data_IF_188204912283
#
_entry.id   IF_188204912283
#
_cell.length_a   1.000
_cell.length_b   1.000
_cell.length_c   1.000
_cell.angle_alpha   90.00
_cell.angle_beta   90.00
_cell.angle_gamma   90.00
#
_symmetry.space_group_name_H-M   'P 1'
#
loop_
_entity.id
_entity.type
_entity.pdbx_description
1 polymer ?
#
# COMPACT_ATOMS: atom_id res chain seq x y z
N UNK A 1 -9.10 -1.69 0.65
CA UNK A 1 -8.47 -0.28 1.36
C UNK A 1 -8.83 -0.17 2.80
N UNK A 2 -9.79 -0.22 3.91
CA UNK A 2 -10.17 0.42 4.26
C UNK A 2 -8.99 -0.95 5.81
N UNK A 3 -9.13 -2.02 5.68
CA UNK A 3 -7.92 -2.41 6.78
C UNK A 3 -6.92 -2.39 6.62
N UNK A 4 -6.23 -2.00 5.43
CA UNK A 4 -4.84 -1.73 5.68
C UNK A 4 -4.55 -0.42 6.26
N UNK A 5 -5.67 0.79 6.04
CA UNK A 5 -5.57 2.36 6.71
C UNK A 5 -6.01 1.73 8.51
N UNK A 6 -6.53 0.83 8.96
CA UNK A 6 -6.51 0.61 10.20
C UNK A 6 -5.47 0.08 10.91
N UNK A 7 -4.72 -1.08 10.23
CA UNK A 7 -3.67 -1.57 10.58
C UNK A 7 -2.69 -0.63 10.49
N UNK A 8 -2.41 0.46 9.65
CA UNK A 8 -1.66 1.76 9.36
C UNK A 8 -1.83 2.62 10.98
N UNK A 9 -2.72 2.69 11.52
CA UNK A 9 -3.11 3.09 12.64
C UNK A 9 -2.67 2.36 13.63
N UNK A 10 -2.89 1.46 13.86
CA UNK A 10 -1.88 0.55 15.15
C UNK A 10 -0.34 0.27 14.81
N UNK A 11 0.09 0.59 13.90
CA UNK A 11 1.60 0.77 13.19
C UNK A 11 1.84 2.24 14.15
N UNK A 12 1.23 2.96 13.68
CA UNK A 12 1.36 4.12 14.15
C UNK A 12 1.61 4.24 16.13
N UNK A 13 0.47 3.60 16.48
CA UNK A 13 0.52 3.63 18.30
C UNK A 13 1.59 2.87 18.62
N UNK A 14 2.02 1.67 17.90
CA UNK A 14 2.89 0.95 18.67
C UNK A 14 4.36 1.88 18.10
N UNK A 15 4.20 3.02 17.37
CA UNK A 15 5.72 3.75 17.04
C UNK A 15 5.55 4.99 17.81
N UNK A 16 4.62 5.16 18.82
CA UNK A 16 3.87 6.27 19.72
C UNK A 16 4.63 5.38 21.07
N UNK A 17 4.30 4.39 21.73
CA UNK A 17 4.92 3.43 22.26
C UNK A 17 6.31 3.25 22.27
N UNK A 18 7.01 3.72 21.14
CA UNK A 18 8.84 3.50 21.30
C UNK A 18 9.23 4.90 21.07
N UNK A 19 8.67 6.02 21.55
CA UNK A 19 9.40 6.72 22.00
C UNK A 19 10.26 7.06 23.06
N UNK A 20 11.42 7.39 22.73
CA UNK A 20 12.40 7.46 23.91
C UNK A 20 12.01 7.90 25.16
N UNK A 21 12.49 7.18 26.22
CA UNK A 21 12.54 7.07 27.70
C UNK A 21 12.79 8.51 28.36
N UNK A 22 11.45 8.94 28.98
CA UNK A 22 12.08 10.94 29.48
C UNK A 22 10.60 11.25 28.40
N UNK A 23 10.04 10.79 27.28
CA UNK A 23 9.12 12.30 26.55
C UNK A 23 7.44 11.09 26.62
N UNK A 24 6.87 12.22 27.02
CA UNK A 24 5.45 11.22 27.22
C UNK A 24 5.18 10.37 26.14
N UNK A 25 4.35 9.76 26.06
CA UNK A 25 3.57 9.33 24.87
C UNK A 25 2.56 10.74 24.41
N UNK A 26 2.63 10.47 22.69
CA UNK A 26 1.28 11.80 22.64
C UNK A 26 0.25 11.20 23.06
N UNK A 27 -0.54 12.80 23.50
CA UNK A 27 -1.66 12.69 24.08
C UNK A 27 -2.66 11.74 23.19
N UNK A 28 -3.02 11.77 22.03
CA UNK A 28 -3.65 10.87 20.91
C UNK A 28 -3.62 9.14 20.82
N UNK A 29 -2.78 8.34 21.54
CA UNK A 29 -2.52 7.21 21.91
C UNK A 29 -2.90 6.48 22.85
N UNK A 30 -2.51 7.60 23.82
CA UNK A 30 -2.96 7.19 25.29
C UNK A 30 -3.92 7.05 25.69
N UNK A 31 -5.65 7.17 25.03
CA UNK A 31 -6.30 6.65 25.12
C UNK A 31 -6.35 5.30 24.64
N UNK A 32 -5.52 4.99 23.39
CA UNK A 32 -5.62 3.27 22.61
C UNK A 32 -5.30 2.72 23.64
N UNK A 33 -3.41 3.07 24.63
CA UNK A 33 -3.33 1.92 25.12
C UNK A 33 -3.96 1.82 26.49
N UNK A 34 -4.99 2.97 27.20
CA UNK A 34 -5.79 2.08 28.11
C UNK A 34 -6.50 1.41 27.84
N UNK A 35 -7.33 1.50 26.51
CA UNK A 35 -8.43 0.61 26.22
C UNK A 35 -7.93 -1.33 25.82
N UNK A 36 -6.57 -1.06 25.42
CA UNK A 36 -5.62 -2.23 25.51
C UNK A 36 -5.41 -2.67 27.06
N UNK A 37 -4.94 -2.04 27.66
CA UNK A 37 -4.66 -2.10 29.18
C UNK A 37 -6.00 -3.25 29.81
N UNK A 38 -7.03 -1.79 29.66
CA UNK A 38 -8.74 -2.90 30.34
C UNK A 38 -9.03 -4.33 29.43
N UNK A 39 -8.42 -4.40 28.42
CA UNK A 39 -9.01 -5.44 27.37
C UNK A 39 -7.94 -6.62 27.80
N UNK A 40 -6.57 -6.29 27.82
CA UNK A 40 -6.03 -7.48 28.32
C UNK A 40 -5.95 -7.67 30.28
N UNK A 41 -5.96 -6.30 31.21
CA UNK A 41 -6.13 -7.05 32.63
C UNK A 41 -6.86 -8.32 32.98
N UNK A 42 -6.76 -9.17 33.83
CA UNK A 42 -5.42 -8.64 34.56
C UNK A 42 -4.35 -9.95 33.98
N UNK A 43 -4.29 -10.36 33.06
CA UNK A 43 -3.45 -11.03 32.57
C UNK A 43 -1.96 -10.72 31.44
N UNK A 44 -2.18 -9.31 31.24
CA UNK A 44 -1.09 -8.44 30.33
C UNK A 44 -1.42 -6.71 31.00
N UNK A 45 -0.47 -6.35 30.29
CA UNK A 45 -0.45 -4.78 30.32
C UNK A 45 -0.15 -4.35 28.95
N UNK A 46 -0.80 -2.79 28.57
CA UNK A 46 -0.04 -1.76 27.71
C UNK A 46 -0.02 -2.36 26.18
N UNK A 47 0.85 -2.80 25.55
CA UNK A 47 1.28 -3.44 24.41
C UNK A 47 1.14 -4.86 24.40
N UNK A 48 0.74 -5.93 25.44
CA UNK A 48 0.81 -6.98 25.20
C UNK A 48 -0.27 -7.44 24.90
N UNK A 49 -1.08 -6.99 24.43
CA UNK A 49 -2.67 -6.88 23.52
C UNK A 49 -2.20 -7.47 22.02
N UNK A 50 -0.63 -6.78 21.83
CA UNK A 50 -0.61 -7.44 20.17
C UNK A 50 0.06 -8.92 20.14
N UNK A 51 -0.36 -10.03 21.71
CA UNK A 51 0.26 -11.21 21.57
C UNK A 51 -0.96 -11.63 21.52
N UNK A 52 -2.65 -11.12 21.90
CA UNK A 52 -3.03 -11.53 22.78
C UNK A 52 -3.95 -12.20 21.31
N UNK A 53 -5.46 -13.51 21.65
CA UNK A 53 -5.74 -14.20 20.87
C UNK A 53 -7.02 -13.88 20.10
N UNK A 54 -7.01 -12.60 19.49
CA UNK A 54 -8.33 -11.67 19.18
C UNK A 54 -8.59 -12.44 17.93
N UNK A 55 -9.41 -13.52 18.24
CA UNK A 55 -9.60 -14.24 16.64
C UNK A 55 -10.95 -14.58 16.64
N UNK A 56 -11.74 -13.57 17.32
CA UNK A 56 -13.20 -13.40 17.02
C UNK A 56 -13.26 -12.01 16.34
N UNK A 57 -14.36 -11.95 15.27
CA UNK A 57 -14.12 -10.97 14.38
C UNK A 57 -15.62 -10.13 15.10
N UNK A 58 -15.70 -8.32 14.91
CA UNK A 58 -16.65 -7.85 15.64
C UNK A 58 -18.19 -7.75 15.21
N UNK A 59 -17.83 -8.45 14.24
CA UNK A 59 -19.53 -8.94 13.23
C UNK A 59 -20.33 -10.10 13.53
N UNK A 60 -19.14 -10.69 14.42
CA UNK A 60 -20.49 -12.02 14.16
C UNK A 60 -21.32 -11.80 15.85
N UNK A 61 -22.20 -12.46 16.08
CA UNK A 61 -22.85 -12.23 17.36
C UNK A 61 -22.16 -13.29 18.73
N UNK A 62 -21.18 -13.97 18.34
CA UNK A 62 -20.42 -15.05 19.16
C UNK A 62 -18.99 -13.80 20.15
N UNK A 63 -19.08 -12.64 19.59
CA UNK A 63 -18.18 -11.88 19.34
C UNK A 63 -18.25 -11.44 20.57
N UNK A 64 -19.68 -10.82 20.90
CA UNK A 64 -20.59 -10.04 22.38
C UNK A 64 -20.34 -11.13 23.30
N UNK A 65 -20.19 -12.23 23.08
CA UNK A 65 -19.77 -13.29 24.64
C UNK A 65 -17.90 -13.32 25.33
N UNK A 66 -17.25 -11.88 24.51
CA UNK A 66 -15.62 -11.75 25.47
C UNK A 66 -16.17 -10.38 25.96
N UNK A 67 -16.34 -10.30 27.04
CA UNK A 67 -16.26 -9.72 27.30
C UNK A 67 -15.35 -8.04 27.40
N UNK A 68 -14.34 -9.00 27.38
CA UNK A 68 -12.85 -7.97 27.49
C UNK A 68 -12.69 -7.34 26.22
N UNK A 69 -13.33 -8.00 24.53
CA UNK A 69 -12.81 -7.31 23.42
C UNK A 69 -13.90 -6.63 23.21
N UNK A 70 -15.02 -6.66 23.74
CA UNK A 70 -16.08 -5.55 24.23
C UNK A 70 -15.66 -4.13 24.51
N UNK A 71 -14.57 -4.64 25.61
CA UNK A 71 -14.03 -3.05 25.91
C UNK A 71 -13.74 -2.19 24.93
N UNK A 72 -12.57 -2.75 23.85
CA UNK A 72 -11.71 -1.85 22.94
C UNK A 72 -12.65 -1.45 21.59
N UNK A 73 -14.04 -1.68 22.01
CA UNK A 73 -15.22 -1.33 20.68
C UNK A 73 -14.78 -1.43 19.47
N UNK A 74 -15.93 -1.39 18.47
CA UNK A 74 -15.94 -2.35 16.73
C UNK A 74 -14.36 -1.99 16.62
N UNK A 75 -13.74 -0.68 16.41
CA UNK A 75 -12.85 -0.21 16.11
C UNK A 75 -11.66 -0.96 16.29
N UNK A 76 -11.06 -1.00 17.32
CA UNK A 76 -9.98 -1.80 17.96
C UNK A 76 -10.06 -3.04 17.48
N UNK A 77 -11.04 -3.48 17.86
CA UNK A 77 -11.21 -4.63 18.16
C UNK A 77 -10.87 -5.19 16.29
N UNK A 78 -11.45 -5.02 16.06
CA UNK A 78 -11.69 -4.83 14.28
C UNK A 78 -10.18 -5.30 13.83
N UNK A 79 -9.74 -4.08 14.56
CA UNK A 79 -8.02 -3.58 14.01
C UNK A 79 -7.10 -5.10 14.76
N UNK A 80 -7.01 -5.47 15.94
CA UNK A 80 -6.33 -6.08 16.23
C UNK A 80 -6.58 -8.29 15.86
N UNK A 81 -8.42 -8.35 15.61
CA UNK A 81 -8.75 -9.04 14.80
C UNK A 81 -8.08 -8.90 13.65
N UNK A 82 -7.95 -8.53 13.05
CA UNK A 82 -6.95 -8.17 11.48
C UNK A 82 -5.54 -8.70 11.93
N UNK A 83 -4.90 -8.01 13.01
CA UNK A 83 -3.40 -8.24 13.51
C UNK A 83 -3.40 -9.49 13.77
N UNK A 84 -4.06 -9.97 14.44
CA UNK A 84 -3.80 -11.41 14.97
C UNK A 84 -4.18 -12.67 14.26
N UNK A 85 -5.28 -11.93 12.99
CA UNK A 85 -5.66 -13.62 12.13
C UNK A 85 -4.72 -13.35 11.00
N UNK A 86 -4.65 -12.37 10.40
CA UNK A 86 -4.34 -12.20 8.91
C UNK A 86 -2.52 -11.53 8.33
N UNK A 87 -2.26 -10.55 9.70
CA UNK A 87 -1.05 -10.09 9.56
C UNK A 87 0.12 -10.96 10.34
N UNK A 88 -0.30 -10.94 11.67
CA UNK A 88 1.18 -11.80 12.44
C UNK A 88 1.59 -12.74 12.12
N UNK A 89 0.68 -14.03 12.10
CA UNK A 89 0.80 -15.07 11.18
C UNK A 89 2.10 -14.70 9.86
N UNK A 90 2.18 -13.57 9.23
CA UNK A 90 3.40 -13.30 8.40
C UNK A 90 4.67 -12.45 9.01
N UNK A 91 4.40 -12.32 10.59
CA UNK A 91 5.76 -11.72 11.01
C UNK A 91 6.98 -12.89 10.93
N UNK A 92 8.16 -12.03 10.33
CA UNK A 92 9.28 -13.04 10.82
C UNK A 92 9.91 -13.26 12.03
N UNK A 93 10.11 -14.61 12.53
CA UNK A 93 10.17 -15.05 13.56
C UNK A 93 11.52 -14.76 13.95
N UNK A 94 11.25 -13.44 13.88
CA UNK A 94 13.25 -12.96 14.41
C UNK A 94 13.54 -12.20 15.56
N UNK A 95 12.50 -13.62 16.95
CA UNK A 95 12.53 -12.64 17.99
C UNK A 95 13.93 -13.08 18.35
N UNK A 96 14.41 -11.47 18.97
CA UNK A 96 15.50 -11.64 19.93
C UNK A 96 15.68 -12.00 21.13
N UNK A 97 16.79 -12.60 21.50
CA UNK A 97 16.86 -13.41 22.55
C UNK A 97 15.82 -12.28 24.14
N UNK A 98 16.09 -11.52 23.94
CA UNK A 98 15.62 -10.07 25.03
C UNK A 98 13.84 -9.62 24.63
N UNK A 99 13.39 -10.09 23.54
CA UNK A 99 11.96 -9.98 23.20
C UNK A 99 11.30 -11.32 23.71
N UNK A 100 11.84 -12.45 23.93
CA UNK A 100 11.21 -13.72 24.82
C UNK A 100 11.17 -12.96 25.99
N UNK A 101 12.38 -12.62 26.43
CA UNK A 101 12.39 -12.75 28.26
C UNK A 101 11.10 -11.12 28.59
N UNK A 102 10.83 -10.61 27.76
CA UNK A 102 9.97 -9.56 27.81
C UNK A 102 8.57 -9.71 27.06
N UNK A 103 8.37 -11.35 26.53
CA UNK A 103 7.15 -11.73 25.98
C UNK A 103 6.03 -11.63 26.74
N UNK A 104 4.68 -11.56 26.81
CA UNK A 104 3.70 -11.63 27.61
C UNK A 104 4.10 -13.39 27.85
N UNK A 105 3.51 -14.24 29.20
CA UNK A 105 3.54 -15.22 29.30
C UNK A 105 1.97 -16.10 29.41
N UNK A 106 0.94 -14.83 30.07
CA UNK A 106 0.18 -15.15 30.91
C UNK A 106 -1.11 -15.62 29.54
N UNK A 107 -1.37 -14.51 28.22
CA UNK A 107 -2.51 -14.31 27.53
C UNK A 107 -2.05 -14.08 26.09
N UNK A 108 -0.99 -15.25 25.93
CA UNK A 108 -0.04 -14.88 24.53
C UNK A 108 -0.59 -16.16 23.54
N UNK A 109 -0.47 -15.86 22.20
CA UNK A 109 -0.94 -17.56 21.46
C UNK A 109 0.30 -18.07 20.90
N UNK A 110 1.14 -17.59 21.15
CA UNK A 110 2.58 -18.17 20.76
C UNK A 110 2.99 -18.98 21.92
N UNK A 111 1.96 -19.37 23.39
CA UNK A 111 2.52 -19.80 24.40
C UNK A 111 0.89 -20.42 24.54
N UNK A 112 0.58 -21.63 24.02
CA UNK A 112 -0.52 -23.07 23.48
C UNK A 112 -0.72 -23.59 24.71
N UNK A 113 -1.71 -23.03 25.30
CA UNK A 113 -2.69 -24.33 26.35
C UNK A 113 -3.32 -25.29 25.60
N UNK A 114 -2.98 -26.64 25.12
CA UNK A 114 -3.83 -27.66 24.64
C UNK A 114 -3.84 -27.15 23.22
N UNK A 115 -3.86 -28.90 22.51
CA UNK A 115 -4.25 -28.80 21.10
C UNK A 115 -5.47 -27.58 20.51
N UNK A 116 -6.06 -26.76 21.35
CA UNK A 116 -6.76 -26.08 20.50
C UNK A 116 -6.38 -24.47 20.72
N UNK A 117 -5.37 -23.97 20.31
CA UNK A 117 -4.84 -22.81 20.30
C UNK A 117 -5.08 -21.52 21.71
N UNK A 118 -5.27 -22.31 22.69
CA UNK A 118 -6.08 -21.36 24.19
C UNK A 118 -4.33 -21.08 24.36
N UNK A 119 -4.78 -19.46 25.14
CA UNK A 119 -3.49 -19.32 25.65
C UNK A 119 -3.36 -19.76 27.53
N UNK A 120 -2.17 -19.16 27.75
CA UNK A 120 -2.88 -20.02 29.51
C UNK A 120 -3.75 -19.19 30.38
N UNK A 121 -4.18 -17.90 29.74
CA UNK A 121 -5.29 -17.11 30.38
C UNK A 121 -6.87 -17.73 29.87
N UNK A 122 -6.43 -17.86 28.48
CA UNK A 122 -7.78 -17.94 27.71
C UNK A 122 -8.78 -19.59 27.68
N UNK A 123 -8.17 -20.37 28.67
CA UNK A 123 -8.69 -21.47 29.33
C UNK A 123 -10.05 -21.60 29.71
N UNK A 124 -10.75 -22.38 29.22
CA UNK A 124 -12.01 -22.28 30.43
C UNK A 124 -11.94 -22.83 31.49
N UNK A 125 -10.62 -23.27 32.03
CA UNK A 125 -10.20 -23.66 33.56
C UNK A 125 -8.85 -23.31 33.67
N UNK A 126 -8.58 -21.92 33.93
CA UNK A 126 -7.17 -21.73 33.56
C UNK A 126 -6.63 -22.35 35.13
N UNK A 127 -5.30 -22.81 35.41
CA UNK A 127 -4.69 -23.28 36.26
C UNK A 127 -5.03 -22.05 37.28
N UNK A 128 -5.06 -22.34 38.55
CA UNK A 128 -5.41 -21.52 39.63
C UNK A 128 -3.89 -20.62 39.79
N UNK A 129 -2.91 -21.27 39.45
CA UNK A 129 -1.74 -20.57 40.10
C UNK A 129 -1.62 -19.25 38.86
N UNK A 130 -2.36 -18.89 37.64
CA UNK A 130 -2.35 -18.03 36.63
C UNK A 130 -2.80 -16.92 37.12
N UNK A 131 -3.96 -16.93 38.03
CA UNK A 131 -4.40 -16.10 38.72
C UNK A 131 -3.83 -15.17 39.82
N UNK A 132 -2.92 -16.61 40.73
CA UNK A 132 -1.95 -15.80 41.88
C UNK A 132 -0.73 -15.39 41.09
N UNK A 133 -0.22 -15.61 40.16
CA UNK A 133 0.82 -15.23 39.22
C UNK A 133 0.43 -13.66 38.71
N UNK A 134 -1.00 -13.24 37.57
CA UNK A 134 -1.22 -12.13 37.51
C UNK A 134 -1.28 -10.98 38.47
N UNK A 135 -1.87 -11.66 39.74
CA UNK A 135 -2.26 -10.59 41.14
C UNK A 135 -0.97 -10.27 41.98
N UNK A 136 0.50 -11.12 41.28
CA UNK A 136 1.86 -10.55 41.85
C UNK A 136 2.44 -9.80 40.42
N UNK A 137 1.47 -9.65 39.52
CA UNK A 137 2.26 -9.16 38.42
C UNK A 137 3.33 -9.61 37.83
N UNK A 138 3.52 -10.90 37.79
CA UNK A 138 3.86 -12.39 36.94
C UNK A 138 3.70 -12.61 35.79
N UNK A 139 3.98 -11.06 34.65
CA UNK A 139 3.25 -11.52 33.55
C UNK A 139 3.96 -11.86 32.21
N UNK A 140 5.87 -11.86 32.78
CA UNK A 140 6.69 -12.05 31.46
C UNK A 140 7.79 -12.94 32.24
N UNK A 141 8.21 -13.21 31.06
CA UNK A 141 9.70 -14.37 32.19
C UNK A 141 10.91 -13.62 32.93
N UNK A 142 10.91 -12.03 32.52
CA UNK A 142 11.42 -11.43 33.04
C UNK A 142 11.19 -11.23 34.61
N UNK A 143 9.70 -11.05 34.80
CA UNK A 143 9.41 -11.04 36.84
C UNK A 143 9.14 -12.27 37.32
N UNK A 144 9.42 -13.11 36.40
CA UNK A 144 9.27 -14.62 37.13
C UNK A 144 11.15 -15.13 37.32
N UNK A 145 12.12 -14.39 36.40
CA UNK A 145 13.44 -14.88 37.05
C UNK A 145 13.52 -13.76 38.14
N UNK A 146 12.79 -12.83 38.59
CA UNK A 146 13.10 -11.69 39.66
C UNK A 146 12.63 -12.45 40.97
N UNK A 147 11.26 -13.08 40.62
CA UNK A 147 10.64 -13.64 41.81
C UNK A 147 11.14 -14.82 42.14
N UNK A 148 12.03 -15.66 41.28
CA UNK A 148 12.35 -16.96 41.66
C UNK A 148 14.01 -17.20 41.45
N UNK A 149 14.50 -17.87 42.55
CA UNK A 149 16.30 -18.14 41.71
C UNK A 149 16.36 -18.64 40.43
N UNK A 150 17.22 -18.37 39.54
CA UNK A 150 17.33 -19.09 38.55
C UNK A 150 18.56 -20.31 38.33
N UNK A 151 18.18 -21.28 37.59
CA UNK A 151 17.02 -21.48 36.74
C UNK A 151 15.47 -21.71 37.58
N UNK A 152 14.26 -21.17 37.39
CA UNK A 152 13.43 -21.34 37.98
C UNK A 152 12.64 -22.81 37.63
N UNK A 153 12.73 -23.69 38.77
CA UNK A 153 12.71 -24.99 38.59
C UNK A 153 10.92 -24.82 39.92
N UNK A 154 10.08 -26.03 39.48
CA UNK A 154 8.98 -26.24 40.32
C UNK A 154 9.04 -26.05 41.81
N UNK A 155 10.28 -26.54 42.33
CA UNK A 155 10.42 -26.34 43.93
C UNK A 155 10.28 -24.62 43.90
N UNK A 156 11.34 -23.86 44.01
CA UNK A 156 11.29 -22.58 43.37
C UNK A 156 10.38 -22.08 43.66
N UNK A 157 9.27 -21.87 42.26
CA UNK A 157 8.63 -21.44 42.14
C UNK A 157 7.47 -21.80 43.36
N UNK A 158 7.30 -22.96 43.46
CA UNK A 158 6.48 -23.31 44.23
C UNK A 158 6.59 -22.65 45.73
N UNK A 159 7.65 -22.55 46.20
CA UNK A 159 8.44 -22.04 47.27
C UNK A 159 8.00 -20.64 47.25
N UNK A 160 7.79 -19.80 46.01
CA UNK A 160 7.45 -18.39 46.50
C UNK A 160 5.95 -18.29 46.51
N UNK A 161 5.57 -18.90 45.75
CA UNK A 161 3.68 -19.16 45.53
C UNK A 161 3.35 -19.03 46.75
N UNK A 162 4.23 -20.34 47.69
CA UNK A 162 3.21 -20.60 48.66
C UNK A 162 3.62 -19.39 50.31
N UNK A 163 3.98 -18.18 49.73
CA UNK A 163 3.59 -16.93 50.44
C UNK A 163 2.41 -16.28 50.46
N UNK A 164 1.84 -16.61 49.20
CA UNK A 164 0.49 -15.89 48.85
C UNK A 164 -0.92 -16.75 48.86
N UNK A 165 -0.41 -18.16 47.92
CA UNK A 165 -1.64 -19.04 48.43
C UNK A 165 -1.07 -20.66 49.04
N UNK A 166 -1.78 -20.92 49.82
CA UNK A 166 -1.48 -22.22 50.03
C UNK A 166 -2.09 -23.64 49.77
N UNK A 167 -1.44 -24.63 49.51
CA UNK A 167 -2.71 -26.17 48.99
C UNK A 167 -1.98 -26.56 47.59
N UNK A 168 -3.00 -27.10 46.94
CA UNK A 168 -2.86 -27.50 45.46
C UNK A 168 -2.63 -26.33 44.29
N UNK A 169 -2.76 -25.01 44.74
CA UNK A 169 -2.57 -24.22 43.48
C UNK A 169 -1.48 -23.72 43.10
N UNK A 170 -0.07 -23.82 44.59
CA UNK A 170 1.20 -23.84 44.81
C UNK A 170 1.90 -24.48 44.63
N UNK A 171 1.11 -25.89 44.25
CA UNK A 171 1.66 -27.31 44.80
C UNK A 171 3.01 -27.58 43.55
N UNK A 172 4.23 -27.81 43.99
CA UNK A 172 5.34 -28.63 42.93
C UNK A 172 4.56 -28.86 41.58
N UNK A 173 3.88 -29.77 41.70
CA UNK A 173 3.36 -30.47 40.37
C UNK A 173 2.26 -29.71 39.61
N UNK A 174 1.59 -28.73 40.17
CA UNK A 174 1.06 -27.56 39.82
C UNK A 174 2.15 -26.50 39.14
N UNK A 175 2.92 -26.04 39.54
CA UNK A 175 4.07 -25.74 39.12
C UNK A 175 4.92 -25.90 37.75
N UNK A 176 5.20 -27.19 38.11
CA UNK A 176 5.88 -28.41 37.08
C UNK A 176 5.14 -28.35 36.28
N UNK A 177 3.66 -28.33 35.79
CA UNK A 177 2.79 -28.21 35.10
C UNK A 177 2.58 -27.27 34.11
N UNK A 178 2.60 -26.05 35.06
CA UNK A 178 3.17 -24.73 34.15
C UNK A 178 3.94 -24.52 33.28
N UNK A 179 5.77 -24.66 34.04
CA UNK A 179 6.72 -24.83 33.60
C UNK A 179 6.46 -25.75 32.14
N UNK A 180 6.16 -26.71 32.40
CA UNK A 180 6.56 -27.58 31.11
C UNK A 180 5.48 -26.86 29.98
N UNK A 181 3.96 -26.04 30.31
CA UNK A 181 3.60 -25.52 29.27
C UNK A 181 4.51 -24.15 28.54
N UNK A 182 5.11 -23.32 29.96
CA UNK A 182 5.68 -22.70 29.23
C UNK A 182 6.81 -22.36 28.99
N UNK A 183 7.45 -23.99 28.98
CA UNK A 183 8.97 -24.45 27.90
C UNK A 183 9.27 -24.01 26.63
N UNK A 184 8.53 -23.79 25.91
CA UNK A 184 8.88 -23.18 24.80
C UNK A 184 9.35 -21.94 24.33
N UNK A 185 8.89 -20.96 25.13
CA UNK A 185 8.86 -19.93 25.33
C UNK A 185 10.27 -19.76 26.76
N UNK A 186 10.52 -20.38 28.11
CA UNK A 186 11.33 -20.53 28.94
C UNK A 186 12.67 -21.60 28.60
N UNK A 187 12.55 -22.42 27.81
CA UNK A 187 13.65 -23.38 27.44
C UNK A 187 14.28 -22.70 26.50
N UNK A 188 13.95 -22.00 25.70
CA UNK A 188 14.97 -21.06 24.45
C UNK A 188 15.57 -19.78 25.57
N UNK A 189 15.16 -19.60 26.82
CA UNK A 189 16.06 -18.53 28.14
C UNK A 189 16.78 -19.54 28.86
N UNK A 190 17.70 -20.83 28.83
CA UNK A 190 18.60 -21.32 29.60
C UNK A 190 19.50 -20.18 30.11
N UNK A 191 19.95 -19.33 29.56
CA UNK A 191 20.69 -17.88 30.52
C UNK A 191 20.06 -16.94 30.05
N UNK A 192 19.92 -16.19 30.88
CA UNK A 192 19.43 -14.73 30.51
C UNK A 192 20.34 -14.16 29.88
N UNK A 193 19.86 -12.65 28.95
CA UNK A 193 20.82 -12.38 28.09
C UNK A 193 21.36 -11.05 28.65
N UNK A 194 22.86 -11.26 28.21
CA UNK A 194 23.35 -10.25 28.55
C UNK A 194 23.84 -8.99 27.89
N UNK A 195 23.42 -8.02 28.44
CA UNK A 195 22.97 -6.34 27.62
C UNK A 195 22.11 -5.48 28.14
N UNK A 196 21.91 -4.42 27.27
CA UNK A 196 21.53 -3.34 27.57
C UNK A 196 19.65 -3.17 27.97
N UNK A 197 19.25 -3.89 29.26
CA UNK A 197 18.04 -4.11 29.21
C UNK A 197 17.42 -2.51 29.16
N UNK A 198 16.45 -1.91 28.11
CA UNK A 198 15.20 -1.11 28.16
C UNK A 198 14.42 -1.07 29.32
N UNK A 199 14.68 -0.31 30.34
CA UNK A 199 13.73 -0.03 31.06
C UNK A 199 12.07 0.49 30.57
N UNK A 200 11.83 -0.50 29.76
CA UNK A 200 10.51 0.64 29.01
C UNK A 200 9.03 0.00 29.82
N UNK A 201 8.19 0.81 30.06
CA UNK A 201 6.97 0.42 30.26
C UNK A 201 5.74 -0.26 29.01
N UNK A 202 6.25 -0.23 28.28
CA UNK A 202 6.30 -1.13 26.65
C UNK A 202 7.20 -1.90 25.93
N UNK A 203 6.99 -2.97 26.69
CA UNK A 203 8.47 -3.83 26.32
C UNK A 203 7.56 -4.27 24.80
N UNK A 204 6.12 -4.94 24.53
CA UNK A 204 5.78 -5.53 23.23
C UNK A 204 5.70 -4.61 21.79
N UNK A 205 5.51 -2.83 22.70
CA UNK A 205 5.94 -2.52 21.34
C UNK A 205 7.45 -2.22 21.08
N UNK A 206 8.73 -2.65 21.63
CA UNK A 206 9.95 -2.65 21.30
C UNK A 206 10.16 -4.17 20.93
N UNK A 207 9.10 -5.22 20.75
CA UNK A 207 9.99 -5.92 20.01
C UNK A 207 10.06 -6.18 18.85
N UNK A 208 10.66 -7.06 18.29
CA UNK A 208 11.10 -6.59 16.63
C UNK A 208 9.91 -7.75 15.73
N UNK A 209 9.72 -6.47 15.00
CA UNK A 209 7.31 -6.93 14.88
C UNK A 209 8.74 -6.34 12.74
N UNK A 210 8.67 -7.63 12.07
CA UNK A 210 9.10 -7.76 10.73
C UNK A 210 8.09 -8.10 10.02
N UNK A 211 7.35 -7.46 8.79
CA UNK A 211 6.84 -8.55 7.91
C UNK A 211 7.45 -8.47 6.33
N UNK A 212 7.58 -9.88 5.75
CA UNK A 212 8.38 -9.83 4.99
C UNK A 212 10.08 -9.70 4.95
N UNK A 213 10.13 -8.58 4.57
CA UNK A 213 11.24 -7.67 4.72
C UNK A 213 11.28 -6.72 5.56
N UNK A 214 10.18 -5.86 6.09
CA UNK A 214 10.08 -4.27 6.35
C UNK A 214 9.89 -4.62 7.92
N UNK A 215 10.50 -3.33 8.76
CA UNK A 215 9.27 -3.44 10.19
C UNK A 215 8.78 -2.37 10.42
N UNK A 216 7.83 -2.87 11.45
CA UNK A 216 6.59 -2.00 11.36
C UNK A 216 6.75 -0.31 11.49
N UNK A 217 8.21 0.18 11.85
CA UNK A 217 8.57 1.67 11.61
C UNK A 217 8.36 1.87 9.90
N UNK A 218 8.97 1.03 8.85
CA UNK A 218 8.75 0.73 7.52
C UNK A 218 7.42 0.85 6.71
N UNK A 219 6.28 -0.16 7.45
CA UNK A 219 5.11 -0.23 6.97
C UNK A 219 4.15 1.01 6.59
N UNK A 220 4.27 1.04 5.75
CA UNK A 220 3.22 2.30 4.93
C UNK A 220 1.82 1.37 4.20
N UNK A 221 0.78 2.16 4.21
CA UNK A 221 -0.48 1.62 3.82
C UNK A 221 -0.42 0.48 2.24
N UNK A 222 0.47 1.01 1.70
CA UNK A 222 0.70 0.29 0.36
C UNK A 222 1.09 -1.36 1.04
N UNK A 223 2.60 -1.19 1.37
CA UNK A 223 3.35 -2.27 1.67
C UNK A 223 2.22 -3.20 2.84
N UNK A 224 1.69 -2.55 4.06
CA UNK A 224 0.30 -3.34 4.59
C UNK A 224 -0.91 -4.12 3.57
N UNK A 225 -0.86 -3.77 2.69
CA UNK A 225 -1.76 -3.54 1.76
C UNK A 225 -1.45 -5.20 0.89
N UNK A 226 0.22 -4.81 0.70
CA UNK A 226 0.73 -5.95 -0.23
C UNK A 226 1.01 -6.96 0.59
N UNK A 227 1.23 -7.05 1.91
CA UNK A 227 1.34 -8.15 2.85
C UNK A 227 -0.24 -8.56 3.28
N UNK A 228 -1.31 -7.88 3.23
CA UNK A 228 -2.76 -7.84 3.58
C UNK A 228 -3.32 -9.30 2.03
N UNK A 229 -3.34 -8.62 1.14
CA UNK A 229 -3.30 -8.85 -0.50
C UNK A 229 -2.25 -9.22 -1.25
N UNK A 230 -2.67 -10.51 -1.40
CA UNK A 230 -2.35 -11.42 -2.33
C UNK A 230 -3.14 -11.59 -3.51
N UNK A 231 -4.15 -10.98 -4.03
CA UNK A 231 -4.87 -11.51 -5.43
C UNK A 231 -3.79 -11.85 -6.91
N UNK A 232 -4.12 -12.83 -7.20
CA UNK A 232 -4.37 -13.74 -8.57
C UNK A 232 -4.52 -12.25 -9.45
N UNK A 233 -3.40 -11.58 -10.38
CA UNK A 233 -3.80 -10.87 -11.20
C UNK A 233 -4.63 -11.34 -11.99
N UNK A 234 -6.07 -11.21 -12.50
CA UNK A 234 -6.50 -11.68 -13.78
C UNK A 234 -6.21 -11.65 -14.61
N UNK A 235 -6.04 -12.35 -15.74
CA UNK A 235 -5.43 -12.69 -17.25
C UNK A 235 -6.67 -11.29 -18.02
N UNK A 236 -5.65 -10.19 -18.48
CA UNK A 236 -6.25 -9.64 -19.40
C UNK A 236 -6.52 -10.02 -20.78
N UNK A 237 -7.86 -9.93 -21.37
CA UNK A 237 -7.80 -10.25 -23.11
C UNK A 237 -7.19 -9.47 -23.60
N UNK A 238 -5.78 -9.26 -24.09
CA UNK A 238 -5.01 -8.36 -24.75
C UNK A 238 -4.54 -8.91 -26.08
N UNK A 239 -4.58 -10.01 -26.18
CA UNK A 239 -5.10 -10.49 -27.77
C UNK A 239 -5.70 -9.56 -28.70
N UNK A 240 -7.09 -9.58 -28.39
CA UNK A 240 -7.94 -8.59 -28.91
C UNK A 240 -8.00 -7.06 -28.87
N UNK A 241 -6.57 -6.67 -28.44
CA UNK A 241 -6.21 -5.30 -28.40
C UNK A 241 -5.03 -5.78 -29.32
N UNK A 242 -4.81 -7.02 -30.27
CA UNK A 242 -3.71 -6.68 -31.22
C UNK A 242 -1.99 -6.46 -30.31
N UNK A 243 -2.50 -6.59 -29.15
CA UNK A 243 -0.55 -6.47 -28.85
C UNK A 243 -0.03 -8.25 -28.29
N UNK A 244 1.23 -8.41 -28.56
CA UNK A 244 2.05 -9.06 -28.06
C UNK A 244 2.59 -9.27 -26.75
N UNK A 245 1.68 -10.64 -25.69
CA UNK A 245 2.30 -10.60 -24.56
C UNK A 245 1.55 -9.39 -23.50
N UNK A 246 1.88 -9.87 -22.52
CA UNK A 246 1.71 -9.30 -21.58
C UNK A 246 1.73 -7.60 -20.71
N UNK A 247 1.29 -6.50 -20.42
CA UNK A 247 1.44 -5.19 -19.87
C UNK A 247 2.65 -5.83 -18.71
N UNK A 248 3.84 -4.88 -19.37
CA UNK A 248 5.23 -4.56 -18.26
C UNK A 248 4.65 -3.84 -17.26
N UNK A 249 5.04 -4.83 -15.90
CA UNK A 249 5.00 -4.83 -14.24
C UNK A 249 4.97 -2.91 -14.22
N UNK A 250 6.32 -2.34 -14.94
CA UNK A 250 6.15 -1.05 -14.51
C UNK A 250 5.27 0.29 -15.38
N UNK A 251 4.35 -0.46 -16.12
CA UNK A 251 3.78 0.25 -17.05
C UNK A 251 2.41 0.97 -16.14
N UNK A 252 1.75 -0.07 -15.27
CA UNK A 252 0.75 0.47 -14.93
C UNK A 252 1.47 1.52 -13.74
N UNK A 253 2.42 1.54 -13.15
CA UNK A 253 3.09 2.37 -11.83
C UNK A 253 3.18 3.89 -12.63
N UNK A 254 4.04 3.55 -14.27
CA UNK A 254 3.82 4.82 -15.16
C UNK A 254 2.96 5.60 -15.43
N UNK A 255 1.67 5.07 -15.85
CA UNK A 255 0.69 5.45 -16.28
C UNK A 255 -0.40 6.14 -15.18
N UNK A 256 0.07 5.75 -13.84
CA UNK A 256 -0.48 6.22 -12.89
C UNK A 256 0.04 7.90 -12.53
N UNK A 257 1.56 7.61 -12.63
CA UNK A 257 2.54 8.56 -12.23
C UNK A 257 1.86 9.85 -13.24
N UNK A 258 1.60 9.45 -14.99
CA UNK A 258 1.22 10.44 -15.97
C UNK A 258 -0.03 10.53 -15.74
N UNK A 259 -0.81 9.87 -15.54
CA UNK A 259 -2.19 9.93 -15.21
C UNK A 259 -2.85 11.67 -14.68
N UNK A 260 -1.52 12.01 -13.51
CA UNK A 260 -2.15 13.44 -13.07
C UNK A 260 -1.89 14.81 -13.48
N UNK A 261 -1.50 14.19 -15.14
CA UNK A 261 -1.08 15.11 -15.77
C UNK A 261 -1.81 15.78 -16.89
N UNK A 262 -3.20 15.07 -16.80
CA UNK A 262 -4.52 15.18 -17.72
C UNK A 262 -5.65 14.89 -16.71
N UNK A 263 -6.85 15.38 -17.62
CA UNK A 263 -8.15 15.09 -16.94
C UNK A 263 -8.41 13.47 -16.11
N UNK A 264 -8.98 13.44 -15.59
CA UNK A 264 -9.40 11.66 -15.40
C UNK A 264 -10.09 11.20 -16.34
N UNK A 265 -10.75 12.04 -17.03
CA UNK A 265 -11.89 11.30 -18.20
C UNK A 265 -10.79 10.52 -19.58
N UNK A 266 -9.92 11.13 -19.77
CA UNK A 266 -8.79 10.79 -20.36
C UNK A 266 -7.83 9.87 -19.90
N UNK A 267 -7.72 9.79 -18.29
CA UNK A 267 -6.83 8.15 -17.61
C UNK A 267 -8.31 7.68 -17.54
N UNK A 268 -9.36 7.65 -17.78
CA UNK A 268 -10.63 6.58 -17.27
C UNK A 268 -10.52 5.87 -18.74
N UNK A 269 -10.89 6.62 -20.08
CA UNK A 269 -10.85 6.39 -21.30
C UNK A 269 -9.58 5.22 -21.64
N UNK A 270 -8.20 6.06 -21.23
CA UNK A 270 -7.18 5.13 -21.25
C UNK A 270 -7.11 3.07 -20.85
N UNK A 271 -7.05 3.79 -19.21
CA UNK A 271 -7.67 2.36 -18.12
C UNK A 271 -8.63 1.24 -19.09
N UNK A 272 -10.10 1.76 -19.42
CA UNK A 272 -11.18 0.98 -20.04
C UNK A 272 -10.50 0.45 -21.38
N UNK A 273 -9.43 0.94 -22.40
CA UNK A 273 -9.04 0.64 -23.24
C UNK A 273 -8.27 -0.38 -22.82
N UNK A 274 -6.97 -0.35 -22.28
CA UNK A 274 -5.81 -1.25 -21.43
C UNK A 274 -6.52 -2.27 -21.04
N UNK A 275 -8.16 -2.91 -20.87
CA UNK A 275 -8.31 -3.66 -20.37
C UNK A 275 -9.90 -4.12 -20.78
N UNK A 276 -9.37 -3.79 -22.34
CA UNK A 276 -10.36 -4.25 -23.28
C UNK A 276 -12.06 -4.19 -22.76
N UNK A 277 -12.36 -2.96 -21.87
CA UNK A 277 -13.61 -2.70 -21.49
C UNK A 277 -14.35 -1.77 -22.07
N UNK A 278 -13.80 -1.07 -23.69
CA UNK A 278 -14.69 -0.44 -24.45
C UNK A 278 -14.94 -1.24 -25.39
N UNK A 279 -16.75 -0.74 -25.73
CA UNK A 279 -17.85 -1.37 -26.67
C UNK A 279 -17.06 -1.08 -27.93
N UNK A 280 -16.78 -1.52 -28.67
CA UNK A 280 -16.27 -1.17 -30.32
C UNK A 280 -16.99 -2.51 -30.71
N UNK A 281 -16.97 -2.44 -32.46
CA UNK A 281 -18.17 -3.18 -33.20
C UNK A 281 -17.97 -4.36 -33.03
N UNK A 282 -16.34 -4.80 -33.16
CA UNK A 282 -16.16 -6.48 -32.93
C UNK A 282 -17.47 -7.00 -31.64
N UNK A 283 -17.65 -6.03 -31.16
CA UNK A 283 -17.98 -6.46 -29.45
C UNK A 283 -19.89 -7.30 -29.92
N UNK A 284 -20.01 -6.64 -30.65
CA UNK A 284 -21.92 -6.05 -31.54
C UNK A 284 -21.78 -7.25 -32.38
N UNK A 285 -21.25 -8.20 -32.65
CA UNK A 285 -20.88 -9.34 -33.80
C UNK A 285 -21.95 -10.32 -33.73
N UNK A 286 -22.54 -10.32 -32.16
CA UNK A 286 -23.60 -11.31 -32.51
C UNK A 286 -25.43 -11.11 -32.32
N UNK A 287 -25.43 -8.91 -32.44
CA UNK A 287 -26.43 -9.11 -32.06
C UNK A 287 -26.86 -8.73 -33.37
N UNK A 288 -27.95 -9.33 -33.75
CA UNK A 288 -28.58 -9.16 -35.45
C UNK A 288 -28.73 -7.08 -35.38
N UNK A 289 -28.82 -6.82 -36.81
CA UNK A 289 -29.09 -5.47 -36.86
C UNK A 289 -27.91 -4.12 -36.74
N UNK A 290 -27.08 -4.50 -35.56
CA UNK A 290 -26.20 -3.93 -34.95
C UNK A 290 -24.80 -3.27 -36.03
N UNK A 291 -24.48 -2.01 -36.32
CA UNK A 291 -23.28 -1.89 -37.22
C UNK A 291 -22.01 -1.71 -36.21
N UNK A 292 -21.18 -3.05 -37.01
CA UNK A 292 -20.14 -3.39 -36.20
C UNK A 292 -18.72 -2.78 -37.09
N UNK A 293 -19.15 -1.78 -38.28
CA UNK A 293 -18.16 -1.61 -39.15
C UNK A 293 -17.55 -0.11 -38.78
N UNK A 294 -15.94 -0.26 -38.99
CA UNK A 294 -15.82 1.26 -38.60
C UNK A 294 -16.47 2.47 -39.18
N UNK A 295 -16.85 3.47 -38.29
CA UNK A 295 -17.83 4.59 -38.36
C UNK A 295 -17.20 5.67 -39.07
N UNK A 296 -15.64 5.67 -39.00
CA UNK A 296 -15.06 6.10 -40.30
C UNK A 296 -15.22 6.35 -41.76
N UNK A 297 -15.38 5.00 -42.14
CA UNK A 297 -16.22 4.81 -43.38
C UNK A 297 -14.91 4.01 -44.25
N UNK A 298 -14.39 3.32 -43.59
CA UNK A 298 -13.54 2.64 -44.40
C UNK A 298 -13.94 1.17 -44.63
N UNK A 299 -14.92 0.67 -44.23
CA UNK A 299 -15.61 -0.73 -44.33
C UNK A 299 -15.05 -1.77 -43.38
N UNK A 300 -13.80 -1.24 -42.64
CA UNK A 300 -13.43 -2.41 -42.13
C UNK A 300 -14.23 -2.94 -40.55
N UNK A 301 -13.90 -4.06 -39.75
CA UNK A 301 -14.79 -4.10 -38.35
C UNK A 301 -14.08 -3.46 -37.70
N UNK A 302 -14.99 -2.97 -36.83
CA UNK A 302 -14.24 -1.95 -35.70
C UNK A 302 -13.78 -2.87 -34.69
N UNK A 303 -11.70 -2.56 -34.32
CA UNK A 303 -11.55 -3.17 -33.16
C UNK A 303 -10.85 -2.32 -32.65
N UNK A 304 -10.16 -2.20 -31.44
CA UNK A 304 -9.77 -0.81 -30.69
C UNK A 304 -8.74 -0.62 -31.60
N UNK A 305 -7.48 -1.64 -32.22
CA UNK A 305 -6.55 -1.11 -32.82
C UNK A 305 -7.07 -0.38 -34.08
N UNK A 306 -8.20 -1.09 -34.57
CA UNK A 306 -8.28 -0.01 -36.34
C UNK A 306 -8.91 1.20 -35.80
N UNK A 307 -9.82 1.25 -34.65
CA UNK A 307 -10.16 2.69 -34.49
C UNK A 307 -9.53 3.51 -33.95
N UNK A 308 -8.41 2.95 -33.32
CA UNK A 308 -7.33 4.24 -32.49
C UNK A 308 -6.16 4.15 -33.07
N UNK A 309 -5.85 3.26 -34.23
CA UNK A 309 -4.38 3.55 -35.20
C UNK A 309 -4.44 3.02 -36.65
N UNK A 310 -5.05 2.05 -37.02
CA UNK A 310 -5.33 1.19 -38.36
C UNK A 310 -5.99 1.76 -39.32
N UNK A 311 -7.07 2.57 -38.48
CA UNK A 311 -8.12 2.93 -39.53
C UNK A 311 -7.42 4.57 -40.07
N UNK A 312 -7.59 4.90 -41.28
CA UNK A 312 -7.01 5.85 -42.23
C UNK A 312 -7.20 7.18 -41.85
N UNK A 313 -8.37 7.65 -41.04
CA UNK A 313 -8.94 8.57 -40.28
C UNK A 313 -7.97 8.52 -39.36
N UNK A 314 -8.11 8.38 -38.39
CA UNK A 314 -7.12 7.97 -36.97
C UNK A 314 -5.37 8.22 -37.27
N UNK A 315 -4.88 7.18 -38.55
CA UNK A 315 -3.71 7.29 -39.02
C UNK A 315 -3.44 8.93 -39.18
N UNK A 316 -4.60 9.78 -40.22
CA UNK A 316 -4.17 11.44 -40.22
C UNK A 316 -4.16 12.03 -39.32
N UNK A 317 -5.12 11.67 -38.00
CA UNK A 317 -5.11 12.61 -36.91
C UNK A 317 -3.48 12.31 -36.10
N UNK A 318 -2.73 11.03 -35.63
CA UNK A 318 -1.96 10.64 -35.30
C UNK A 318 -0.61 11.55 -36.07
N UNK A 319 -0.89 11.72 -37.62
CA UNK A 319 0.33 11.70 -38.69
C UNK A 319 1.20 13.15 -38.17
N UNK A 320 0.20 14.08 -37.65
CA UNK A 320 0.80 15.43 -37.20
C UNK A 320 1.44 15.45 -35.81
N UNK A 321 1.57 14.37 -35.31
CA UNK A 321 2.51 14.36 -33.80
C UNK A 321 3.08 13.35 -34.09
N UNK A 322 3.40 12.30 -34.52
CA UNK A 322 4.07 11.03 -34.66
C UNK A 322 5.63 11.28 -35.34
N UNK A 323 5.75 12.30 -36.29
CA UNK A 323 6.46 12.42 -37.43
C UNK A 323 7.60 13.66 -36.86
N UNK A 324 7.50 13.98 -35.59
CA UNK A 324 8.33 14.71 -34.46
C UNK A 324 8.30 14.22 -33.53
N UNK A 325 7.54 13.38 -32.99
CA UNK A 325 7.88 12.12 -32.00
C UNK A 325 8.83 11.19 -32.01
N UNK A 326 8.19 10.67 -33.27
CA UNK A 326 9.41 9.48 -33.69
C UNK A 326 11.43 10.04 -33.78
N UNK A 327 11.26 11.20 -33.93
CA UNK A 327 13.07 11.70 -33.58
C UNK A 327 12.94 11.59 -32.19
N UNK A 328 12.86 11.76 -31.50
CA UNK A 328 12.66 11.89 -30.11
C UNK A 328 13.14 10.62 -28.97
N UNK A 329 12.79 9.29 -29.61
CA UNK A 329 12.31 7.89 -29.27
C UNK A 329 12.96 6.93 -30.09
N UNK A 330 14.10 5.83 -29.61
CA UNK A 330 14.28 4.78 -30.15
C UNK A 330 13.93 3.87 -30.62
N UNK A 331 12.90 3.91 -29.82
CA UNK A 331 11.42 3.14 -30.07
C UNK A 331 10.33 3.82 -31.14
N UNK A 332 10.29 2.53 -32.31
CA UNK A 332 9.17 2.39 -32.81
C UNK A 332 8.14 3.03 -32.36
N UNK A 333 7.30 4.08 -32.89
CA UNK A 333 5.95 4.52 -31.98
C UNK A 333 4.96 3.75 -32.98
N UNK A 334 4.35 2.74 -32.30
CA UNK A 334 3.09 2.07 -32.77
C UNK A 334 2.39 1.63 -32.15
N UNK A 335 1.41 0.88 -32.45
CA UNK A 335 0.18 1.26 -31.71
C UNK A 335 0.08 0.36 -30.18
N UNK A 336 1.08 -0.58 -30.05
CA UNK A 336 1.76 -1.22 -28.44
C UNK A 336 2.25 0.03 -28.24
N UNK A 337 3.80 0.42 -28.60
CA UNK A 337 3.89 1.44 -28.13
C UNK A 337 3.19 2.16 -27.68
N UNK A 338 2.21 2.68 -27.84
CA UNK A 338 1.28 4.00 -27.25
C UNK A 338 0.41 3.55 -26.50
N UNK A 339 -0.45 2.29 -26.81
CA UNK A 339 -1.25 1.45 -26.14
C UNK A 339 -0.63 1.32 -24.29
N UNK A 340 0.73 0.82 -24.47
CA UNK A 340 1.45 0.35 -22.80
C UNK A 340 2.65 1.11 -22.74
N UNK A 341 2.35 2.61 -23.42
CA UNK A 341 3.27 3.47 -23.35
C UNK A 341 4.91 2.90 -23.06
N UNK A 342 5.59 1.88 -24.22
CA UNK A 342 6.71 0.49 -23.91
C UNK A 342 7.64 2.02 -24.90
N UNK A 343 7.92 2.78 -24.72
CA UNK A 343 8.95 3.69 -24.85
C UNK A 343 10.18 3.83 -24.75
N UNK A 344 11.37 4.23 -25.27
CA UNK A 344 12.52 4.48 -24.98
C UNK A 344 12.99 6.14 -25.98
N UNK A 345 13.54 6.71 -25.31
CA UNK A 345 13.86 8.14 -25.53
C UNK A 345 15.62 7.93 -26.34
N UNK A 346 15.70 8.74 -27.35
CA UNK A 346 16.89 8.88 -27.63
C UNK A 346 17.68 9.44 -26.23
N UNK A 347 19.42 9.27 -26.14
CA UNK A 347 19.89 9.85 -24.66
C UNK A 347 20.21 11.10 -24.94
N UNK A 348 20.41 11.79 -26.32
CA UNK A 348 20.06 13.59 -26.36
C UNK A 348 19.09 14.03 -26.62
N UNK A 349 17.98 13.67 -26.75
CA UNK A 349 16.60 13.61 -26.04
C UNK A 349 16.37 14.12 -24.77
N UNK A 350 16.28 13.01 -24.46
CA UNK A 350 16.10 12.50 -22.89
C UNK A 350 17.07 13.71 -21.93
N UNK A 351 18.09 13.89 -22.29
CA UNK A 351 19.20 14.57 -21.78
C UNK A 351 18.51 16.36 -22.01
N UNK A 352 17.93 16.52 -23.33
CA UNK A 352 17.36 17.90 -23.29
C UNK A 352 16.38 18.52 -22.90
N UNK A 353 15.00 16.99 -22.83
CA UNK A 353 14.04 17.45 -22.51
C UNK A 353 13.50 16.49 -21.57
N UNK A 354 14.41 16.04 -20.84
CA UNK A 354 13.66 15.27 -19.49
C UNK A 354 12.54 14.47 -18.70
N UNK A 355 12.53 15.12 -18.04
CA UNK A 355 10.70 13.84 -17.92
C UNK A 355 9.51 15.07 -19.02
N UNK A 356 9.92 16.06 -19.05
CA UNK A 356 8.57 17.04 -19.77
C UNK A 356 8.34 15.86 -20.84
N UNK A 357 8.99 15.33 -21.84
CA UNK A 357 9.45 14.34 -23.25
C UNK A 357 8.01 13.61 -22.87
N UNK A 358 8.44 12.96 -21.88
CA UNK A 358 7.41 11.80 -21.51
C UNK A 358 5.92 12.22 -20.94
N UNK A 359 5.44 13.34 -20.37
CA UNK A 359 4.82 13.67 -20.08
C UNK A 359 3.94 14.40 -21.72
N UNK A 360 4.84 15.21 -22.31
CA UNK A 360 3.70 15.60 -23.28
C UNK A 360 3.04 14.65 -24.50
N UNK A 361 4.55 13.23 -24.41
CA UNK A 361 3.97 12.14 -25.54
C UNK A 361 2.69 11.32 -24.72
N UNK A 362 2.76 11.62 -23.26
CA UNK A 362 1.34 11.03 -22.37
C UNK A 362 -0.10 11.79 -22.69
N UNK A 363 -0.01 12.95 -22.60
CA UNK A 363 -0.64 14.34 -22.86
C UNK A 363 -1.56 14.14 -24.85
N UNK A 364 -0.73 14.23 -25.52
CA UNK A 364 -0.89 13.45 -26.71
C UNK A 364 -1.61 12.34 -26.94
N UNK A 365 -1.05 11.56 -26.25
CA UNK A 365 -1.30 10.29 -26.38
C UNK A 365 -2.72 10.03 -25.82
N UNK A 366 -3.43 10.25 -24.84
CA UNK A 366 -4.58 10.65 -23.99
C UNK A 366 -5.53 11.04 -25.04
N UNK A 367 -5.35 12.09 -25.36
CA UNK A 367 -6.07 13.18 -26.06
C UNK A 367 -6.20 12.82 -27.34
N UNK A 368 -5.66 12.17 -27.95
CA UNK A 368 -6.29 11.42 -29.45
C UNK A 368 -7.14 10.56 -29.32
N UNK A 369 -6.25 9.45 -28.23
CA UNK A 369 -7.35 8.70 -28.46
C UNK A 369 -8.71 8.85 -27.86
N UNK A 370 -8.99 9.76 -26.91
CA UNK A 370 -10.07 10.11 -26.26
C UNK A 370 -11.12 11.06 -27.31
N UNK A 371 -10.38 11.94 -28.62
CA UNK A 371 -10.84 12.28 -29.48
C UNK A 371 -11.55 11.62 -30.60
N UNK A 372 -10.39 10.62 -30.44
CA UNK A 372 -11.10 9.29 -31.67
C UNK A 372 -12.43 8.42 -31.16
N UNK A 373 -12.10 8.40 -29.76
CA UNK A 373 -13.45 7.80 -29.61
C UNK A 373 -14.62 8.46 -29.08
N UNK A 374 -14.34 9.82 -28.70
CA UNK A 374 -15.81 10.61 -28.87
C UNK A 374 -16.20 11.31 -30.49
N UNK A 375 -15.52 11.09 -31.18
CA UNK A 375 -15.79 11.21 -32.63
C UNK A 375 -16.56 10.25 -33.39
N UNK A 376 -15.80 8.90 -32.52
CA UNK A 376 -16.88 7.65 -33.08
C UNK A 376 -18.22 7.42 -32.37
N UNK A 377 -18.33 8.15 -31.35
CA UNK A 377 -19.53 8.27 -31.15
C UNK A 377 -20.34 9.17 -31.11
N UNK A 378 -20.08 10.30 -31.46
CA UNK A 378 -20.79 10.85 -31.96
C UNK A 378 -21.46 11.12 -33.09
N UNK A 379 -20.44 10.06 -34.49
CA UNK A 379 -21.27 9.64 -35.33
C UNK A 379 -21.75 8.70 -35.40
N UNK A 380 -21.76 7.54 -34.14
CA UNK A 380 -22.87 6.36 -34.05
C UNK A 380 -24.25 6.97 -33.45
N UNK A 381 -23.94 8.07 -32.53
CA UNK A 381 -25.05 7.86 -31.76
C UNK A 381 -26.20 9.89 -31.93
N UNK A 382 -24.92 10.58 -32.51
CA UNK A 382 -25.54 11.73 -32.86
C UNK A 382 -25.82 12.30 -34.39
N UNK A 383 -25.29 11.25 -35.27
CA UNK A 383 -25.55 11.05 -36.76
C UNK A 383 -24.45 12.18 -37.18
N UNK A 384 -23.31 12.65 -36.52
CA UNK A 384 -22.75 13.46 -36.79
C UNK A 384 -21.66 13.16 -38.45
N UNK A 385 -21.84 13.82 -39.33
CA UNK A 385 -19.93 13.13 -40.30
C UNK A 385 -19.24 13.67 -40.07
N UNK A 386 -17.98 12.29 -40.74
CA UNK A 386 -16.81 12.17 -40.37
C UNK A 386 -16.07 13.51 -40.92
N UNK A 387 -15.40 14.43 -39.52
CA UNK A 387 -14.35 15.57 -40.10
C UNK A 387 -13.22 15.38 -39.31
N UNK A 388 -12.29 15.36 -40.16
CA UNK A 388 -10.73 15.13 -39.92
C UNK A 388 -9.78 16.55 -39.06
N UNK A 389 -10.73 17.77 -39.99
CA UNK A 389 -10.03 19.09 -39.72
C UNK A 389 -10.61 19.95 -38.21
N UNK A 390 -11.88 19.30 -37.95
CA UNK A 390 -12.39 19.50 -36.90
C UNK A 390 -11.58 18.46 -35.38
N UNK A 391 -11.13 16.79 -35.80
CA UNK A 391 -10.79 16.36 -34.79
C UNK A 391 -9.44 16.95 -34.76
N UNK A 392 -8.92 17.02 -35.61
CA UNK A 392 -7.47 17.55 -35.24
C UNK A 392 -7.37 18.95 -34.58
N UNK A 393 -8.05 19.77 -34.89
CA UNK A 393 -8.47 21.21 -34.15
C UNK A 393 -8.61 20.64 -32.54
N UNK A 394 -9.37 20.09 -32.51
CA UNK A 394 -9.69 19.52 -30.88
C UNK A 394 -8.56 19.54 -30.01
N UNK A 395 -7.47 17.82 -30.73
CA UNK A 395 -6.94 17.61 -30.92
C UNK A 395 -5.80 18.50 -30.25
N UNK A 396 -5.01 19.37 -31.23
CA UNK A 396 -4.49 20.12 -31.02
C UNK A 396 -4.86 21.30 -29.33
N UNK A 397 -6.27 21.91 -29.64
CA UNK A 397 -6.66 23.02 -28.91
C UNK A 397 -6.60 22.25 -27.41
N UNK A 398 -6.99 21.33 -27.49
CA UNK A 398 -7.03 19.96 -26.21
C UNK A 398 -5.66 20.19 -25.35
N UNK A 399 -4.99 19.53 -26.48
CA UNK A 399 -3.44 19.68 -25.82
C UNK A 399 -2.68 20.85 -25.57
N UNK A 400 -2.77 21.51 -26.26
CA UNK A 400 -2.55 22.86 -26.22
C UNK A 400 -2.95 23.49 -24.11
N UNK A 401 -4.26 23.29 -24.11
CA UNK A 401 -5.00 23.45 -22.51
C UNK A 401 -3.99 22.62 -21.94
N UNK A 402 -3.66 21.25 -21.86
CA UNK A 402 -2.88 20.37 -21.17
C UNK A 402 -1.64 20.62 -20.93
N UNK A 403 -0.79 21.22 -21.73
CA UNK A 403 0.44 21.80 -21.59
C UNK A 403 0.67 23.37 -20.93
N UNK A 404 -0.59 24.41 -20.95
CA UNK A 404 -1.10 25.52 -20.23
C UNK A 404 -0.94 24.84 -18.84
N UNK A 405 -1.82 23.95 -18.58
CA UNK A 405 -1.93 23.37 -17.20
C UNK A 405 -0.25 22.65 -16.27
N UNK A 406 0.04 22.11 -17.25
CA UNK A 406 1.12 21.63 -16.84
C UNK A 406 2.54 22.51 -16.47
N UNK A 407 2.35 23.49 -17.38
CA UNK A 407 3.34 24.49 -17.27
C UNK A 407 3.15 25.31 -15.95
N UNK A 408 1.84 26.02 -15.76
CA UNK A 408 1.11 26.18 -14.37
C UNK A 408 1.21 25.84 -13.00
N UNK A 409 1.18 23.91 -13.29
CA UNK A 409 1.95 23.18 -11.96
C UNK A 409 3.74 23.04 -12.17
N UNK A 410 4.11 23.67 -12.84
CA UNK A 410 5.62 23.96 -12.54
C UNK A 410 5.82 25.34 -12.00
N UNK A 411 5.11 26.31 -12.29
CA UNK A 411 5.09 27.78 -11.75
C UNK A 411 5.21 27.42 -10.29
N UNK A 412 3.72 26.38 -9.64
CA UNK A 412 3.47 26.56 -8.22
C UNK A 412 4.32 25.60 -7.46
N UNK A 413 5.55 24.73 -8.22
CA UNK A 413 6.24 24.03 -7.34
C UNK A 413 7.46 25.08 -6.82
N UNK A 414 8.07 25.43 -5.44
CA UNK A 414 8.59 25.55 -5.08
C UNK A 414 9.97 24.96 -5.00
N UNK A 415 10.51 24.16 -6.02
CA UNK A 415 11.82 23.91 -5.89
C UNK A 415 12.88 24.40 -7.52
N UNK A 416 14.33 23.84 -6.75
CA UNK A 416 15.12 24.41 -7.68
C UNK A 416 15.55 23.74 -9.12
N UNK A 417 14.52 23.10 -9.63
CA UNK A 417 14.42 22.17 -10.29
C UNK A 417 12.73 22.88 -11.74
N UNK A 418 12.66 23.21 -11.24
CA UNK A 418 11.25 24.01 -11.99
C UNK A 418 11.41 24.53 -13.05
N UNK A 419 12.64 26.09 -13.26
CA UNK A 419 13.30 26.42 -14.20
C UNK A 419 13.51 25.43 -15.04
N UNK A 420 14.40 24.37 -15.14
CA UNK A 420 15.06 23.88 -15.75
C UNK A 420 13.93 23.15 -16.76
N UNK A 421 12.71 22.30 -16.00
CA UNK A 421 11.84 21.65 -16.14
C UNK A 421 11.00 22.47 -17.42
N UNK A 422 10.69 24.27 -17.16
CA UNK A 422 10.12 25.13 -18.07
C UNK A 422 11.13 25.11 -19.05
N UNK A 423 12.27 25.31 -18.79
CA UNK A 423 12.75 25.83 -20.53
C UNK A 423 12.66 24.27 -21.19
N UNK A 424 13.38 22.95 -20.81
CA UNK A 424 12.64 21.83 -21.40
C UNK A 424 10.99 22.21 -22.17
N UNK A 425 10.48 22.44 -21.03
CA UNK A 425 9.09 22.11 -21.92
C UNK A 425 8.79 23.45 -23.33
N UNK A 426 9.27 24.62 -23.14
CA UNK A 426 9.24 25.43 -23.96
C UNK A 426 10.21 25.18 -25.27
N UNK A 427 11.23 24.65 -25.10
CA UNK A 427 12.34 23.95 -26.06
C UNK A 427 10.97 23.11 -26.73
N UNK A 428 10.53 22.22 -25.94
CA UNK A 428 9.72 20.90 -26.46
C UNK A 428 8.37 21.22 -27.62
N UNK A 429 8.13 22.90 -26.93
CA UNK A 429 6.72 22.79 -27.28
C UNK A 429 6.95 23.68 -28.94
N UNK A 430 7.71 24.39 -28.96
CA UNK A 430 8.79 24.80 -29.88
C UNK A 430 8.81 23.85 -31.17
N UNK A 431 9.32 22.76 -30.91
CA UNK A 431 9.42 21.80 -31.57
C UNK A 431 8.19 20.81 -32.38
N UNK A 432 7.60 21.14 -31.20
CA UNK A 432 6.20 20.31 -31.99
C UNK A 432 5.39 21.35 -32.35
N UNK A 433 5.50 22.73 -32.81
CA UNK A 433 5.27 23.23 -33.86
C UNK A 433 3.66 24.12 -32.87
N UNK A 434 3.88 24.27 -31.26
CA UNK A 434 2.35 24.77 -30.82
C UNK A 434 2.57 26.10 -30.58
N UNK A 435 1.36 26.50 -31.24
CA UNK A 435 1.14 28.10 -30.66
C UNK A 435 0.69 28.60 -29.53
N UNK A 436 2.11 28.23 -28.55
CA UNK A 436 1.79 28.03 -27.12
C UNK A 436 2.35 29.35 -26.81
N UNK A 437 1.28 30.59 -26.31
CA UNK A 437 2.15 31.60 -25.32
C UNK A 437 2.59 31.27 -24.03
N UNK A 438 3.27 31.02 -23.59
CA UNK A 438 3.92 30.55 -22.57
C UNK A 438 5.19 32.10 -21.75
N UNK A 439 4.40 32.58 -20.99
CA UNK A 439 5.16 33.95 -20.66
C UNK A 439 6.38 33.67 -21.16
N UNK A 440 7.72 34.99 -21.06
CA UNK A 440 8.54 34.87 -20.93
C UNK A 440 9.03 35.08 -19.36
N UNK A 441 10.44 34.39 -19.28
CA UNK A 441 10.97 34.36 -18.00
C UNK A 441 11.69 35.62 -17.63
N UNK A 442 11.28 36.45 -16.96
CA UNK A 442 11.75 37.78 -16.42
C UNK A 442 13.23 36.83 -15.95
N UNK A 443 14.19 37.86 -16.71
CA UNK A 443 15.65 37.45 -16.30
C UNK A 443 16.11 37.68 -14.53
N UNK A 444 15.09 38.17 -14.04
CA UNK A 444 15.22 38.61 -12.89
C UNK A 444 15.70 37.25 -11.43
N UNK A 445 14.69 36.21 -12.14
CA UNK A 445 14.73 35.12 -11.04
C UNK A 445 16.47 34.41 -11.41
N UNK A 446 16.79 34.24 -12.15
CA UNK A 446 18.27 33.35 -13.00
C UNK A 446 19.05 33.99 -12.04
N UNK A 447 19.38 35.27 -12.10
CA UNK A 447 20.37 36.02 -11.57
C UNK A 447 20.41 35.69 -10.07
N UNK A 448 20.15 35.00 -9.22
CA UNK A 448 19.84 34.80 -7.72
C UNK A 448 20.34 33.44 -7.23
N UNK A 449 19.81 32.78 -9.01
CA UNK A 449 19.99 31.24 -8.51
C UNK A 449 21.51 30.70 -8.82
N UNK A 450 21.97 31.57 -9.92
CA UNK A 450 23.52 30.87 -9.92
C UNK A 450 24.77 31.68 -9.19
N UNK A 451 24.19 32.90 -8.21
CA UNK A 451 25.10 32.99 -7.49
C UNK A 451 24.85 32.37 -5.95
N UNK A 452 23.89 32.05 -5.71
CA UNK A 452 23.49 30.82 -4.81
C UNK A 452 23.86 29.45 -5.11
N UNK A 453 24.78 29.17 -6.16
CA UNK A 453 25.41 27.36 -6.40
C UNK A 453 26.80 28.16 -7.01
N UNK A 454 27.35 28.98 -6.47
CA UNK A 454 28.89 29.22 -7.12
C UNK A 454 29.69 28.66 -5.80
#
# INVERSE_FOLDING_TARGET
>A
MIKSLQLHMLCKVILAGRTPPGTSIPSWADPVIRLFDQAVTPWGKDFDILYAPVSTSPDYVVSRRSTRWSALGVYWHFVLFIWHTLFRGKAARLQVKFDKLTTPLLDNVDIAYSYRGYTLAGTTRPLGLISVLAEQEILRPLELYRACETPVTAETLSQFLNQFVTGRISSVRSCANFLDKADRLLGSLKELPVGPSQTTRYYAAFHTWVFDTYEVAELSVARIRKVLAQYPVPDLPLNRLGVEGGPPKSMWTRDIKMGRHVLPVYSDLLYRLQHNALYVGYRLQHLQETQCMCHHGCGVLETAPHLFWYCDFAAKVWQAWLAVFQGFFKSTLEWESILLFKVEPIPSAKSRYGYSLFVMLHIVRTVVLRCLWMHRNDIRFHELSVNLIDVQAQVKAVVTLHVERYYQDLLLKTLSHSGFQRRHLRDLVSSLGLTLVLPAETDTEDAQLEQNTA
#
